data_IF_864856889952
#
_entry.id   IF_864856889952
#
_cell.length_a   1.000
_cell.length_b   1.000
_cell.length_c   1.000
_cell.angle_alpha   90.00
_cell.angle_beta   90.00
_cell.angle_gamma   90.00
#
_symmetry.space_group_name_H-M   'P 1'
#
loop_
_entity.id
_entity.type
_entity.pdbx_description
1 polymer ?
#
# COMPACT_ATOMS: atom_id res chain seq x y z
N UNK A 1 4.76 -10.55 -53.53
CA UNK A 1 4.29 -10.59 -52.20
C UNK A 1 2.89 -10.41 -52.36
N UNK A 2 1.91 -12.08 -51.62
CA UNK A 2 0.79 -12.25 -52.08
C UNK A 2 -0.16 -11.52 -51.87
N UNK A 3 -1.35 -11.03 -52.48
CA UNK A 3 -2.49 -9.67 -51.74
C UNK A 3 -2.93 -10.22 -50.46
N UNK A 4 -3.23 -11.81 -50.56
CA UNK A 4 -4.02 -12.14 -48.77
C UNK A 4 -2.83 -11.90 -48.04
N UNK A 5 -1.54 -11.62 -48.07
CA UNK A 5 -0.65 -11.41 -47.32
C UNK A 5 -0.44 -9.83 -46.84
N UNK A 6 -0.39 -9.21 -47.83
CA UNK A 6 -0.91 -7.47 -47.73
C UNK A 6 -2.10 -7.56 -46.52
N UNK A 7 -3.02 -7.25 -46.92
CA UNK A 7 -4.63 -7.68 -46.23
C UNK A 7 -4.50 -7.85 -44.98
N UNK A 8 -3.74 -9.40 -44.94
CA UNK A 8 -3.19 -9.62 -42.94
C UNK A 8 -2.22 -9.12 -42.60
N UNK A 9 -1.14 -8.43 -43.45
CA UNK A 9 -0.29 -7.05 -42.96
C UNK A 9 -1.20 -6.24 -42.32
N UNK A 10 -1.78 -5.41 -43.07
CA UNK A 10 -2.33 -4.23 -43.15
C UNK A 10 -3.55 -4.29 -41.57
N UNK A 11 -4.25 -5.32 -41.84
CA UNK A 11 -5.40 -5.39 -40.84
C UNK A 11 -4.37 -5.93 -39.00
N UNK A 12 -3.00 -6.44 -39.55
CA UNK A 12 -3.01 -6.73 -37.79
C UNK A 12 -2.00 -5.48 -37.29
N UNK A 13 -1.43 -4.67 -38.46
CA UNK A 13 -0.62 -3.50 -37.46
C UNK A 13 -1.71 -2.34 -37.09
N UNK A 14 -2.67 -1.94 -37.29
CA UNK A 14 -3.74 -1.26 -36.22
C UNK A 14 -4.02 -2.03 -34.82
N UNK A 15 -3.94 -3.77 -35.18
CA UNK A 15 -4.49 -4.45 -33.80
C UNK A 15 -2.92 -4.54 -32.61
N UNK A 16 -2.01 -4.49 -33.42
CA UNK A 16 -0.39 -4.71 -32.70
C UNK A 16 -0.04 -3.16 -32.44
N UNK A 17 -0.69 -2.21 -32.64
CA UNK A 17 -0.33 -0.58 -32.58
C UNK A 17 -1.43 -0.51 -31.22
N UNK A 18 -2.67 -0.87 -31.33
CA UNK A 18 -3.27 -0.70 -30.00
C UNK A 18 -2.68 -1.28 -28.76
N UNK A 19 -2.66 -2.64 -29.00
CA UNK A 19 -1.93 -3.29 -28.01
C UNK A 19 -0.76 -3.29 -27.53
N UNK A 20 0.02 -2.21 -28.21
CA UNK A 20 0.96 -1.99 -27.06
C UNK A 20 0.84 -0.52 -26.76
N UNK A 21 -0.14 0.29 -27.35
CA UNK A 21 -0.42 1.52 -26.62
C UNK A 21 -0.83 1.22 -24.97
N UNK A 22 -1.64 -0.06 -24.95
CA UNK A 22 -2.61 -0.33 -23.96
C UNK A 22 -1.74 -0.95 -22.95
N UNK A 23 -0.49 -1.56 -23.63
CA UNK A 23 0.57 -2.27 -22.66
C UNK A 23 1.83 -1.26 -22.16
N UNK A 24 2.12 0.15 -22.74
CA UNK A 24 2.70 0.99 -22.28
C UNK A 24 2.28 1.88 -21.20
N UNK A 25 3.51 1.54 -20.17
CA UNK A 25 3.33 2.21 -18.53
C UNK A 25 3.30 3.81 -18.94
N UNK A 26 4.64 4.41 -19.51
CA UNK A 26 4.73 5.78 -20.05
C UNK A 26 4.73 6.22 -21.37
N UNK A 27 4.49 7.37 -21.54
CA UNK A 27 4.83 7.74 -23.48
C UNK A 27 6.35 7.79 -23.32
N UNK A 28 6.76 6.90 -24.59
CA UNK A 28 8.11 7.10 -24.92
C UNK A 28 9.11 8.63 -25.13
N UNK A 29 9.76 9.12 -24.77
CA UNK A 29 10.46 10.60 -24.00
C UNK A 29 9.64 11.38 -23.26
N UNK A 30 9.05 10.86 -22.64
CA UNK A 30 8.18 11.56 -21.29
C UNK A 30 8.28 10.94 -20.25
N UNK A 31 8.12 11.95 -19.04
CA UNK A 31 8.22 11.51 -17.50
C UNK A 31 6.49 11.31 -17.49
N UNK A 32 5.70 11.51 -18.52
CA UNK A 32 3.61 11.05 -18.50
C UNK A 32 3.55 9.77 -18.49
N UNK A 33 2.87 9.03 -17.16
CA UNK A 33 2.38 8.08 -17.15
C UNK A 33 1.04 7.99 -17.73
N UNK A 34 0.98 6.83 -18.20
CA UNK A 34 -0.72 6.24 -18.53
C UNK A 34 -1.24 5.35 -17.35
N UNK A 35 -0.60 5.70 -16.32
CA UNK A 35 -1.41 4.48 -15.48
C UNK A 35 -2.90 5.11 -15.13
N UNK A 36 -3.37 4.16 -14.54
CA UNK A 36 -5.28 4.40 -14.16
C UNK A 36 -5.22 4.75 -12.91
N UNK A 37 -6.41 5.99 -12.62
CA UNK A 37 -6.67 6.02 -10.96
C UNK A 37 -7.35 4.70 -10.86
N UNK A 38 -6.80 3.56 -10.16
CA UNK A 38 -7.43 2.77 -9.78
C UNK A 38 -6.04 2.07 -9.11
N UNK A 39 -6.77 1.69 -7.40
CA UNK A 39 -5.24 0.66 -7.13
C UNK A 39 -6.55 -0.90 -7.27
N UNK A 40 -5.33 -1.52 -7.09
CA UNK A 40 -6.11 -3.18 -7.00
C UNK A 40 -5.45 -3.29 -5.23
N UNK A 41 -6.98 -3.75 -4.62
CA UNK A 41 -6.85 -4.46 -3.07
C UNK A 41 -7.26 -5.66 -2.95
N UNK A 42 -6.36 -6.48 -2.04
CA UNK A 42 -6.37 -7.85 -2.20
C UNK A 42 -5.76 -8.24 -0.54
N UNK A 43 -5.99 -9.61 -0.67
CA UNK A 43 -5.40 -9.98 0.71
C UNK A 43 -4.05 -10.46 1.02
N UNK A 44 -3.07 -9.58 1.54
CA UNK A 44 -1.86 -9.70 1.83
C UNK A 44 -1.39 -10.39 2.76
N UNK A 45 -0.25 -10.83 3.15
CA UNK A 45 0.57 -11.88 3.41
C UNK A 45 0.03 -12.08 5.49
N UNK A 46 0.23 -12.93 5.68
CA UNK A 46 0.03 -13.14 6.83
C UNK A 46 1.30 -13.42 7.96
N UNK A 47 1.31 -13.04 8.74
CA UNK A 47 2.26 -12.60 9.91
C UNK A 47 2.03 -13.15 11.06
N UNK A 48 2.96 -14.42 11.67
CA UNK A 48 2.67 -14.71 12.91
C UNK A 48 4.11 -13.62 14.07
N UNK A 49 2.96 -13.44 14.87
CA UNK A 49 3.76 -11.65 15.56
C UNK A 49 4.57 -12.60 16.68
N UNK A 50 4.14 -13.61 16.92
CA UNK A 50 4.91 -14.83 18.32
C UNK A 50 6.88 -14.96 17.47
N UNK A 51 6.63 -14.79 16.50
CA UNK A 51 7.41 -15.23 15.43
C UNK A 51 8.59 -14.36 14.73
N UNK A 52 9.41 -14.80 14.12
CA UNK A 52 10.24 -14.32 12.81
C UNK A 52 10.15 -14.04 11.64
N UNK A 53 10.47 -13.21 11.00
CA UNK A 53 10.54 -12.80 10.22
C UNK A 53 11.89 -12.17 9.02
N UNK A 54 12.20 -13.06 8.25
CA UNK A 54 13.46 -13.01 7.71
C UNK A 54 14.59 -13.34 9.13
N UNK A 55 14.50 -13.84 10.28
CA UNK A 55 15.03 -13.96 11.07
C UNK A 55 15.30 -12.58 12.13
N UNK A 56 14.01 -11.62 12.22
CA UNK A 56 14.22 -10.25 13.25
C UNK A 56 12.71 -10.94 13.81
N UNK A 57 12.43 -11.28 14.95
CA UNK A 57 11.43 -11.00 15.61
C UNK A 57 10.46 -9.87 15.39
N UNK A 58 9.18 -10.51 14.71
CA UNK A 58 8.25 -9.34 14.67
C UNK A 58 7.84 -8.45 15.96
N UNK A 59 7.84 -8.97 16.82
CA UNK A 59 7.67 -7.67 18.45
C UNK A 59 8.66 -8.69 19.17
N UNK A 60 9.45 -7.64 19.68
CA UNK A 60 10.37 -7.65 20.18
C UNK A 60 10.24 -6.99 21.79
N UNK A 61 9.95 -7.83 22.99
CA UNK A 61 9.83 -6.66 24.39
C UNK A 61 10.89 -6.69 24.97
N UNK A 62 11.13 -5.72 25.24
CA UNK A 62 12.66 -5.22 26.33
C UNK A 62 12.39 -4.80 27.61
N UNK A 63 12.64 -5.01 28.82
CA UNK A 63 12.97 -4.01 30.65
C UNK A 63 11.76 -4.86 30.97
N UNK A 64 11.14 -6.19 30.67
CA UNK A 64 9.84 -6.80 31.20
C UNK A 64 10.13 -8.15 31.04
N UNK A 65 10.11 -9.05 31.94
CA UNK A 65 10.26 -10.62 32.04
C UNK A 65 8.27 -11.21 31.24
N UNK A 66 8.72 -11.71 29.99
CA UNK A 66 7.45 -11.95 29.42
C UNK A 66 7.36 -13.64 28.86
N UNK A 67 6.33 -14.15 29.32
CA UNK A 67 5.52 -15.32 29.61
C UNK A 67 5.90 -16.27 28.22
N UNK A 68 5.98 -17.43 28.43
CA UNK A 68 6.25 -18.33 27.28
C UNK A 68 4.60 -18.44 26.75
N UNK A 69 4.67 -18.17 25.47
CA UNK A 69 3.43 -17.85 24.42
C UNK A 69 3.62 -19.07 23.79
N UNK A 70 2.79 -20.11 23.18
CA UNK A 70 2.11 -21.22 22.49
C UNK A 70 1.36 -21.00 21.49
N UNK A 71 1.24 -21.54 20.31
CA UNK A 71 0.54 -20.84 19.10
C UNK A 71 0.69 -19.81 17.92
N UNK A 72 0.00 -19.88 17.79
CA UNK A 72 0.24 -18.36 16.44
C UNK A 72 -0.37 -17.35 17.19
N UNK A 73 -0.23 -16.19 16.72
CA UNK A 73 -0.51 -14.68 16.75
C UNK A 73 -0.94 -14.00 15.13
N UNK A 74 -1.73 -14.12 14.51
CA UNK A 74 -1.43 -13.74 12.95
C UNK A 74 -2.04 -12.92 12.63
N UNK A 75 -1.21 -11.65 12.23
CA UNK A 75 -1.45 -10.52 11.52
C UNK A 75 -1.78 -10.85 10.65
N UNK A 76 -3.07 -10.25 10.18
CA UNK A 76 -3.46 -10.13 8.68
C UNK A 76 -3.62 -8.85 7.94
N UNK A 77 -2.51 -8.68 6.80
CA UNK A 77 -2.35 -7.39 5.83
C UNK A 77 -3.50 -7.09 4.83
N UNK A 78 -3.44 -6.51 4.22
CA UNK A 78 -4.21 -5.94 2.97
C UNK A 78 -3.03 -5.14 2.18
N UNK A 79 -3.16 -6.09 1.22
CA UNK A 79 -2.38 -5.46 -0.16
C UNK A 79 -2.71 -4.58 -1.19
N UNK A 80 -1.92 -3.28 -1.43
CA UNK A 80 -2.50 -2.46 -1.82
C UNK A 80 -2.02 -2.29 -3.28
N UNK A 81 -2.12 -2.18 -4.92
CA UNK A 81 -0.93 -2.11 -5.53
C UNK A 81 -1.66 -1.10 -6.32
N UNK A 82 -0.84 0.16 -6.77
CA UNK A 82 -0.63 1.34 -7.44
C UNK A 82 0.06 1.57 -8.84
N UNK A 83 -0.55 2.19 -9.80
CA UNK A 83 0.31 2.54 -10.98
C UNK A 83 0.41 1.57 -12.01
N UNK A 84 -1.07 0.90 -11.59
CA UNK A 84 -0.77 0.08 -13.42
C UNK A 84 -1.48 0.29 -14.71
N UNK A 85 -1.18 -0.13 -15.86
CA UNK A 85 -1.60 0.10 -16.59
C UNK A 85 -2.70 -0.23 -17.01
N UNK A 86 -3.63 0.15 -18.21
CA UNK A 86 -4.84 -0.53 -18.27
C UNK A 86 -5.30 -1.66 -18.45
N UNK A 87 -4.64 -2.33 -19.40
CA UNK A 87 -3.97 -3.91 -19.39
C UNK A 87 -3.72 -4.45 -18.04
N UNK A 88 -2.96 -4.34 -16.96
CA UNK A 88 -2.31 -4.91 -15.83
C UNK A 88 -4.29 -4.73 -15.13
N UNK A 89 -4.72 -3.24 -15.33
CA UNK A 89 -5.84 -3.02 -14.05
C UNK A 89 -6.90 -4.15 -14.81
N UNK A 90 -6.99 -4.38 -16.13
CA UNK A 90 -8.18 -5.42 -16.51
C UNK A 90 -8.17 -6.47 -16.10
N UNK A 91 -6.83 -6.96 -15.99
CA UNK A 91 -6.13 -8.61 -15.96
C UNK A 91 -6.28 -8.89 -14.56
N UNK A 92 -6.03 -8.16 -13.65
CA UNK A 92 -6.37 -8.14 -12.19
C UNK A 92 -7.86 -8.24 -11.99
N UNK A 93 -8.37 -7.08 -12.53
CA UNK A 93 -9.73 -7.41 -12.45
C UNK A 93 -10.44 -8.69 -12.60
N UNK A 94 -10.52 -9.13 -13.19
CA UNK A 94 -10.85 -10.99 -14.53
C UNK A 94 -10.29 -11.72 -13.97
N UNK A 95 -8.65 -12.12 -12.97
CA UNK A 95 -8.08 -12.75 -13.19
C UNK A 95 -7.58 -13.33 -11.65
N UNK A 96 -7.81 -12.05 -10.79
CA UNK A 96 -7.52 -12.37 -9.33
C UNK A 96 -9.03 -11.54 -8.48
N UNK A 97 -8.91 -12.31 -6.98
CA UNK A 97 -9.70 -12.15 -6.23
C UNK A 97 -9.82 -10.09 -5.83
N UNK A 98 -8.49 -9.38 -6.33
CA UNK A 98 -8.72 -8.30 -6.04
C UNK A 98 -9.77 -7.50 -6.28
N UNK A 99 -9.79 -6.51 -5.37
CA UNK A 99 -11.50 -5.19 -6.09
C UNK A 99 -10.42 -4.65 -5.95
N UNK A 100 -10.91 -3.47 -6.98
CA UNK A 100 -10.42 -2.87 -8.24
C UNK A 100 -11.33 -1.94 -7.66
N UNK A 101 -10.47 -0.28 -6.74
CA UNK A 101 -10.68 0.81 -5.95
C UNK A 101 -10.18 1.83 -6.61
N UNK A 102 -10.80 3.14 -6.80
CA UNK A 102 -10.77 4.78 -7.10
C UNK A 102 -9.36 5.04 -6.30
N UNK A 103 -8.38 5.38 -6.87
CA UNK A 103 -6.86 5.82 -6.00
C UNK A 103 -7.16 6.61 -4.76
N UNK A 104 -8.13 7.64 -5.11
CA UNK A 104 -8.34 8.70 -3.90
C UNK A 104 -9.35 8.70 -2.97
N UNK A 105 -9.44 7.10 -2.77
CA UNK A 105 -9.97 6.12 -1.41
C UNK A 105 -8.76 5.83 -0.66
N UNK A 106 -7.41 6.02 -0.84
CA UNK A 106 -6.79 5.37 -0.26
C UNK A 106 -5.24 6.79 -0.15
N UNK A 107 -5.28 7.01 -1.14
CA UNK A 107 -4.67 8.49 -1.13
C UNK A 107 -5.52 9.59 -1.64
N UNK A 108 -5.86 10.54 -0.43
CA UNK A 108 -6.41 11.35 -0.54
C UNK A 108 -6.42 12.87 -1.91
N UNK A 109 -7.20 13.24 -2.42
CA UNK A 109 -6.32 14.03 -4.04
C UNK A 109 -6.05 15.51 -2.96
N UNK A 110 -5.27 16.06 -4.05
CA UNK A 110 -4.53 17.36 -3.29
C UNK A 110 -3.31 17.20 -2.66
N UNK A 111 -3.05 16.08 -2.16
CA UNK A 111 -1.61 15.91 -1.07
C UNK A 111 -0.80 15.24 -1.90
N UNK A 112 0.56 15.49 -1.68
CA UNK A 112 1.63 14.98 -1.78
C UNK A 112 2.23 13.55 -1.16
N UNK A 113 2.52 12.44 -1.91
CA UNK A 113 3.42 11.22 -1.45
C UNK A 113 3.61 11.48 -0.25
N UNK A 114 4.96 12.89 0.41
CA UNK A 114 5.63 13.00 1.26
C UNK A 114 4.52 13.34 2.57
N UNK A 115 3.59 14.46 2.32
CA UNK A 115 2.59 14.92 3.10
C UNK A 115 1.20 13.85 3.91
N UNK A 116 1.20 12.78 2.57
CA UNK A 116 0.90 12.05 3.62
C UNK A 116 1.04 10.99 4.23
N UNK A 117 2.58 10.44 3.93
CA UNK A 117 3.66 10.13 4.80
C UNK A 117 3.65 10.98 6.03
N UNK A 118 4.02 11.64 6.25
CA UNK A 118 4.18 12.37 7.49
C UNK A 118 3.43 12.71 8.40
N UNK A 119 2.06 12.69 7.77
CA UNK A 119 0.64 12.79 8.52
C UNK A 119 -0.06 11.51 9.30
N UNK A 120 0.72 10.40 8.45
CA UNK A 120 0.76 8.80 8.51
C UNK A 120 1.96 8.70 9.94
N UNK A 121 2.87 8.86 9.92
CA UNK A 121 4.26 8.99 10.58
C UNK A 121 3.52 9.60 12.14
N UNK A 122 2.78 11.01 11.99
CA UNK A 122 2.65 11.56 12.91
C UNK A 122 1.54 10.63 13.89
N UNK A 123 -0.03 10.11 13.66
CA UNK A 123 -1.01 9.30 13.18
C UNK A 123 -0.02 7.85 13.80
N UNK A 124 0.70 7.36 13.72
CA UNK A 124 1.63 5.96 14.38
C UNK A 124 2.22 6.48 15.48
N UNK A 125 2.91 7.51 15.73
CA UNK A 125 3.46 8.09 17.12
C UNK A 125 2.05 8.14 18.11
N UNK A 126 1.13 9.27 17.52
CA UNK A 126 0.19 9.60 18.35
C UNK A 126 -0.49 8.20 19.03
N UNK A 127 -0.61 6.95 17.78
CA UNK A 127 -1.49 5.33 18.56
C UNK A 127 -0.58 4.51 19.35
N UNK A 128 1.02 4.79 19.33
CA UNK A 128 1.81 4.37 19.96
C UNK A 128 1.86 5.00 21.83
N UNK A 129 1.48 6.12 21.85
CA UNK A 129 1.29 6.69 23.21
C UNK A 129 -0.09 6.57 23.88
N UNK A 130 -0.95 6.83 22.58
CA UNK A 130 -2.49 5.95 23.56
C UNK A 130 -2.54 4.62 24.09
N UNK A 131 -1.63 4.09 23.30
CA UNK A 131 -1.80 2.33 23.97
C UNK A 131 -0.68 2.45 24.70
N UNK A 132 0.46 2.69 25.12
CA UNK A 132 1.07 3.00 26.08
C UNK A 132 0.46 3.56 27.24
N UNK A 133 -0.37 5.15 27.08
CA UNK A 133 -1.31 5.42 28.39
C UNK A 133 -2.26 4.36 28.57
N UNK A 134 -2.97 3.50 28.00
CA UNK A 134 -4.26 2.46 28.37
C UNK A 134 -2.87 1.45 28.93
N UNK A 135 -2.01 0.89 28.72
CA UNK A 135 -1.07 0.20 29.50
C UNK A 135 -0.78 0.43 30.82
N UNK A 136 -0.44 1.42 30.73
CA UNK A 136 -0.12 2.67 32.12
C UNK A 136 -1.11 2.90 33.03
N UNK A 137 -2.24 3.13 32.30
CA UNK A 137 -3.34 3.02 33.56
C UNK A 137 -3.75 1.69 33.61
N UNK A 138 -4.27 0.59 33.01
CA UNK A 138 -3.91 -0.78 33.55
C UNK A 138 -3.32 -1.38 34.38
N UNK A 139 -1.98 -0.59 34.19
CA UNK A 139 -0.99 -1.02 35.71
C UNK A 139 -1.09 -0.36 36.54
N UNK A 140 -1.77 0.60 36.66
CA UNK A 140 -2.01 2.10 37.94
C UNK A 140 -0.76 2.55 37.87
N UNK A 141 0.07 2.90 36.93
CA UNK A 141 1.48 3.84 36.79
C UNK A 141 1.29 5.26 36.56
N UNK A 142 1.72 5.91 36.98
CA UNK A 142 1.65 7.50 36.91
C UNK A 142 2.07 7.91 35.33
N UNK A 143 1.40 8.80 34.54
CA UNK A 143 1.32 9.33 33.21
C UNK A 143 1.86 10.53 33.25
N UNK A 144 2.96 10.53 32.91
CA UNK A 144 3.49 11.99 32.42
C UNK A 144 3.54 12.37 30.69
N UNK A 145 2.92 13.55 30.19
CA UNK A 145 2.38 13.47 29.32
C UNK A 145 3.68 14.87 28.88
N UNK A 146 3.93 14.29 27.87
CA UNK A 146 5.46 15.15 26.89
C UNK A 146 4.91 15.44 25.17
N UNK A 147 5.08 16.97 25.17
CA UNK A 147 4.44 17.44 23.59
C UNK A 147 5.92 16.99 22.89
N UNK A 148 5.46 16.09 22.14
CA UNK A 148 7.31 15.75 21.17
C UNK A 148 6.92 16.91 19.45
N UNK A 149 5.78 17.35 19.14
CA UNK A 149 5.60 17.88 17.94
C UNK A 149 4.10 18.76 18.26
N UNK A 150 4.26 19.64 17.44
CA UNK A 150 3.36 20.82 17.20
C UNK A 150 3.09 20.44 15.63
N UNK A 151 1.76 20.99 15.40
CA UNK A 151 1.44 21.08 14.01
C UNK A 151 1.66 22.51 13.40
N UNK A 152 2.36 22.87 12.06
CA UNK A 152 2.49 24.16 11.78
C UNK A 152 1.45 24.76 11.40
N UNK A 153 0.59 25.85 11.87
CA UNK A 153 -0.52 26.27 11.68
C UNK A 153 -1.90 25.60 12.60
N UNK A 154 -1.13 24.85 13.06
CA UNK A 154 -2.54 24.68 14.67
C UNK A 154 -3.08 25.83 15.38
N UNK A 155 -4.12 25.84 15.64
CA UNK A 155 -4.50 27.09 16.37
C UNK A 155 -4.28 26.52 17.77
N UNK A 156 -3.56 28.32 18.60
CA UNK A 156 -2.94 27.86 20.40
C UNK A 156 -4.03 27.38 21.34
#
# INVERSE_FOLDING_TARGET
MNRRIKTLTWGAIPLVALASLVSIDHIPGTDISLTVPYAAEGPGPTFNTLGEVDGVEVIEITGADTDEVEGNLNMTTVSVRTGMTLSQALTQWLFTDDTIVPIEQIFPPGQSMEEVQQSNSRAFTASEAAATISAMNFLNLPVEIEVVEVVEDSAA
#
